data_IF_168811794658
#
_entry.id   IF_168811794658
#
_cell.length_a   1.000
_cell.length_b   1.000
_cell.length_c   1.000
_cell.angle_alpha   90.00
_cell.angle_beta   90.00
_cell.angle_gamma   90.00
#
_symmetry.space_group_name_H-M   'P 1'
#
loop_
_entity.id
_entity.type
_entity.pdbx_description
1 polymer ?
#
# COMPACT_ATOMS: atom_id res chain seq x y z
N UNK A 1 -78.62 24.44 -6.47
CA UNK A 1 -78.09 25.55 -6.54
C UNK A 1 -76.82 25.18 -5.34
N UNK A 2 -77.02 23.56 -4.13
CA UNK A 2 -75.88 23.40 -3.21
C UNK A 2 -74.76 22.51 -3.62
N UNK A 3 -75.31 21.95 -4.79
CA UNK A 3 -74.09 20.48 -5.19
C UNK A 3 -72.80 22.05 -5.94
N UNK A 4 -72.80 22.97 -6.77
CA UNK A 4 -72.22 23.68 -7.72
C UNK A 4 -71.03 24.58 -7.15
N UNK A 5 -71.93 25.07 -5.43
CA UNK A 5 -70.87 25.75 -4.79
C UNK A 5 -69.79 25.05 -4.09
N UNK A 6 -69.61 23.51 -3.63
CA UNK A 6 -68.72 22.75 -3.19
C UNK A 6 -67.62 22.23 -4.56
N UNK A 7 -67.88 22.22 -5.24
CA UNK A 7 -67.45 21.99 -6.17
C UNK A 7 -66.25 23.27 -6.55
N UNK A 8 -66.82 24.05 -6.61
CA UNK A 8 -66.19 25.48 -7.09
C UNK A 8 -64.78 25.64 -5.83
N UNK A 9 -65.26 25.61 -4.82
CA UNK A 9 -64.09 25.92 -3.27
C UNK A 9 -63.35 24.25 -2.86
N UNK A 10 -63.96 23.36 -3.41
CA UNK A 10 -62.89 22.16 -3.89
C UNK A 10 -61.44 22.39 -4.96
N UNK A 11 -62.15 22.94 -5.96
CA UNK A 11 -61.19 23.48 -6.99
C UNK A 11 -60.37 24.55 -6.83
N UNK A 12 -60.55 25.69 -6.09
CA UNK A 12 -59.78 26.67 -5.31
C UNK A 12 -58.99 26.19 -4.30
N UNK A 13 -59.43 25.36 -3.25
CA UNK A 13 -58.94 24.65 -2.32
C UNK A 13 -57.37 24.38 -3.04
N UNK A 14 -57.67 23.22 -4.02
CA UNK A 14 -56.30 22.21 -5.04
C UNK A 14 -55.52 23.57 -5.95
N UNK A 15 -56.19 24.63 -6.46
CA UNK A 15 -54.90 25.74 -7.58
C UNK A 15 -54.27 26.14 -6.41
N UNK A 16 -54.66 26.74 -5.14
CA UNK A 16 -53.93 27.03 -3.96
C UNK A 16 -52.83 26.12 -3.56
N UNK A 17 -53.08 25.16 -3.41
CA UNK A 17 -52.03 24.43 -3.12
C UNK A 17 -50.96 23.96 -4.22
N UNK A 18 -51.61 23.97 -4.93
CA UNK A 18 -50.23 23.80 -6.13
C UNK A 18 -49.48 24.71 -6.42
N UNK A 19 -50.00 26.26 -6.40
CA UNK A 19 -49.12 27.32 -6.33
C UNK A 19 -48.18 27.72 -5.20
N UNK A 20 -48.21 26.73 -3.83
CA UNK A 20 -47.25 26.83 -2.91
C UNK A 20 -46.07 25.74 -2.83
N UNK A 21 -46.33 24.91 -3.90
CA UNK A 21 -45.65 23.82 -3.98
C UNK A 21 -44.30 23.88 -5.11
N UNK A 22 -44.01 24.93 -5.50
CA UNK A 22 -43.20 25.63 -6.76
C UNK A 22 -42.64 26.87 -6.39
N UNK A 23 -42.81 27.55 -5.41
CA UNK A 23 -42.13 28.54 -4.64
C UNK A 23 -41.08 28.26 -3.62
N UNK A 24 -41.27 26.87 -3.07
CA UNK A 24 -39.97 25.96 -2.21
C UNK A 24 -39.17 25.57 -3.30
N UNK A 25 -38.82 25.90 -4.37
CA UNK A 25 -38.16 25.31 -5.21
C UNK A 25 -36.99 25.92 -5.97
N UNK A 26 -37.48 27.33 -5.90
CA UNK A 26 -36.37 28.10 -6.60
C UNK A 26 -35.48 28.84 -4.78
N UNK A 27 -35.88 28.34 -3.67
CA UNK A 27 -35.34 28.94 -3.04
C UNK A 27 -34.02 27.64 -2.70
N UNK A 28 -34.16 26.72 -2.56
CA UNK A 28 -33.03 25.27 -2.60
C UNK A 28 -32.03 25.83 -3.81
N UNK A 29 -32.80 26.31 -5.25
CA UNK A 29 -31.54 26.17 -6.14
C UNK A 29 -30.57 27.25 -5.76
N UNK A 30 -30.95 28.31 -4.93
CA UNK A 30 -29.73 29.44 -4.81
C UNK A 30 -28.96 28.98 -3.64
N UNK A 31 -29.24 28.77 -2.84
CA UNK A 31 -28.23 27.68 -1.86
C UNK A 31 -27.36 26.58 -2.08
N UNK A 32 -27.54 25.99 -3.40
CA UNK A 32 -27.05 24.51 -3.52
C UNK A 32 -25.82 25.48 -4.73
N UNK A 33 -26.23 26.83 -5.43
CA UNK A 33 -24.94 26.97 -6.24
C UNK A 33 -23.92 27.92 -5.92
N UNK A 34 -24.52 28.67 -4.60
CA UNK A 34 -23.75 29.11 -3.87
C UNK A 34 -22.28 28.08 -2.95
N UNK A 35 -22.75 27.10 -2.63
CA UNK A 35 -22.42 25.76 -1.85
C UNK A 35 -20.94 25.18 -3.17
N UNK A 36 -21.75 24.88 -4.05
CA UNK A 36 -20.93 24.90 -5.42
C UNK A 36 -19.46 25.39 -5.59
N UNK A 37 -20.10 27.06 -5.68
CA UNK A 37 -18.90 27.73 -6.12
C UNK A 37 -17.68 27.52 -4.55
N UNK A 38 -18.66 27.58 -3.77
CA UNK A 38 -17.08 27.73 -2.16
C UNK A 38 -16.64 26.25 -2.30
N UNK A 39 -17.11 25.33 -2.51
CA UNK A 39 -16.36 23.95 -2.73
C UNK A 39 -14.88 24.00 -3.44
N UNK A 40 -15.39 24.53 -4.81
CA UNK A 40 -15.05 24.68 -6.10
C UNK A 40 -13.47 25.77 -5.48
N UNK A 41 -13.96 26.97 -4.89
CA UNK A 41 -12.65 28.16 -4.51
C UNK A 41 -12.36 27.21 -3.47
N UNK A 42 -12.43 26.16 -2.41
CA UNK A 42 -11.91 25.33 -1.55
C UNK A 42 -10.97 23.99 -2.50
N UNK A 43 -11.41 23.69 -3.35
CA UNK A 43 -10.49 22.93 -4.45
C UNK A 43 -9.38 23.81 -4.98
N UNK A 44 -9.96 24.94 -5.62
CA UNK A 44 -8.71 25.79 -6.03
C UNK A 44 -7.52 26.17 -5.35
N UNK A 45 -8.22 26.63 -4.37
CA UNK A 45 -7.08 27.43 -2.48
C UNK A 45 -6.48 26.03 -2.50
N UNK A 46 -6.88 24.93 -2.20
CA UNK A 46 -6.22 23.45 -1.51
C UNK A 46 -5.25 23.06 -2.98
N UNK A 47 -5.52 23.11 -4.48
CA UNK A 47 -4.99 23.00 -5.27
C UNK A 47 -3.66 23.74 -5.67
N UNK A 48 -3.72 25.59 -5.12
CA UNK A 48 -2.95 26.48 -5.78
C UNK A 48 -1.98 26.18 -4.21
N UNK A 49 -2.37 26.08 -3.01
CA UNK A 49 -1.79 25.37 -1.58
C UNK A 49 -0.80 24.10 -1.94
N UNK A 50 -1.17 23.55 -3.19
CA UNK A 50 -0.43 22.07 -3.35
C UNK A 50 0.65 22.15 -4.13
N UNK A 51 1.32 23.27 -5.04
CA UNK A 51 2.50 24.00 -5.83
C UNK A 51 3.56 24.26 -5.07
N UNK A 52 3.20 24.65 -3.12
CA UNK A 52 4.85 25.06 -2.32
C UNK A 52 4.61 24.00 -1.15
N UNK A 53 4.60 22.60 -1.39
CA UNK A 53 4.44 21.49 -0.55
C UNK A 53 5.55 20.26 -0.99
N UNK A 54 6.81 21.40 -2.02
CA UNK A 54 8.37 20.34 -2.33
C UNK A 54 9.06 20.76 -1.14
N UNK A 55 8.92 21.84 -0.43
CA UNK A 55 10.40 21.88 0.48
C UNK A 55 9.88 21.42 1.96
N UNK A 56 9.27 20.21 1.95
CA UNK A 56 9.69 19.38 3.22
C UNK A 56 10.86 18.12 3.05
N UNK A 57 11.79 18.50 3.09
CA UNK A 57 12.53 17.55 3.11
C UNK A 57 13.62 18.05 4.22
N UNK A 58 13.66 17.60 5.06
CA UNK A 58 14.78 17.63 5.95
C UNK A 58 14.98 16.76 6.06
N UNK A 59 16.78 17.32 5.37
CA UNK A 59 17.52 16.74 4.90
C UNK A 59 18.58 16.09 6.49
N UNK A 60 18.44 14.42 6.17
CA UNK A 60 19.27 13.93 7.33
C UNK A 60 18.37 11.95 7.39
N UNK A 61 17.15 11.79 7.03
CA UNK A 61 16.73 10.71 7.06
C UNK A 61 15.70 9.74 6.02
N UNK A 62 15.98 10.42 5.04
CA UNK A 62 15.05 9.79 3.78
C UNK A 62 15.68 8.66 3.25
N UNK A 63 16.98 7.99 3.30
CA UNK A 63 17.42 6.71 2.95
C UNK A 63 16.92 5.86 3.70
N UNK A 64 16.72 6.01 5.06
CA UNK A 64 16.59 5.11 5.95
C UNK A 64 14.88 4.89 6.00
N UNK A 65 14.42 5.60 5.21
CA UNK A 65 12.79 5.30 5.33
C UNK A 65 12.21 4.76 3.67
N UNK A 66 13.08 4.49 3.11
CA UNK A 66 12.83 3.80 1.69
C UNK A 66 13.40 2.30 1.56
N UNK A 67 13.95 1.71 2.71
CA UNK A 67 14.09 0.46 2.36
C UNK A 67 13.39 -0.43 2.93
N UNK A 68 12.58 -0.56 3.66
CA UNK A 68 11.21 -0.86 4.16
C UNK A 68 10.63 -1.61 3.25
N UNK A 69 9.86 -2.77 3.49
CA UNK A 69 9.21 -3.37 2.15
C UNK A 69 9.30 -4.71 2.62
N UNK A 70 8.35 -5.44 1.82
CA UNK A 70 8.46 -6.95 1.44
C UNK A 70 9.00 -7.24 0.21
N UNK A 71 10.14 -8.48 0.37
CA UNK A 71 10.57 -9.28 -0.74
C UNK A 71 10.17 -10.55 -1.05
N UNK A 72 10.49 -11.06 -2.35
CA UNK A 72 9.95 -12.48 -2.53
C UNK A 72 10.81 -13.11 -3.16
N UNK A 73 10.95 -14.39 -3.27
CA UNK A 73 12.10 -14.78 -3.95
C UNK A 73 12.06 -16.67 -4.09
N UNK A 74 12.69 -17.25 -4.37
CA UNK A 74 12.17 -18.85 -4.57
C UNK A 74 14.06 -19.31 -4.67
N UNK A 75 14.12 -19.77 -3.38
CA UNK A 75 15.66 -19.96 -3.43
C UNK A 75 15.61 -21.64 -3.26
N UNK A 76 17.13 -21.79 -3.56
CA UNK A 76 17.14 -23.38 -3.52
C UNK A 76 17.05 -24.30 -2.20
N UNK A 77 16.84 -24.97 -2.41
CA UNK A 77 16.70 -26.08 -1.42
C UNK A 77 17.60 -27.08 -1.16
N UNK A 78 18.44 -27.42 -0.13
CA UNK A 78 19.45 -28.25 0.04
C UNK A 78 19.06 -29.56 -0.03
N UNK A 79 17.43 -29.75 0.80
CA UNK A 79 17.23 -30.91 1.03
C UNK A 79 15.99 -31.80 0.07
N UNK A 80 16.35 -31.71 -1.14
CA UNK A 80 15.65 -32.14 -2.40
C UNK A 80 14.42 -31.65 -2.32
N UNK A 81 14.14 -30.45 -1.88
CA UNK A 81 12.67 -30.28 -2.51
C UNK A 81 13.13 -29.28 -3.23
N UNK A 82 11.85 -28.67 -4.17
CA UNK A 82 11.68 -28.17 -5.85
C UNK A 82 12.36 -26.42 -5.43
N UNK A 83 12.69 -26.05 -4.01
CA UNK A 83 12.75 -24.53 -3.77
C UNK A 83 12.19 -24.16 -2.44
N UNK A 84 12.52 -22.65 -1.89
CA UNK A 84 12.06 -22.56 -0.84
C UNK A 84 11.19 -20.96 -0.98
N UNK A 85 9.92 -20.93 -1.00
CA UNK A 85 9.72 -20.02 -1.19
C UNK A 85 9.54 -19.06 0.02
N UNK A 86 10.51 -17.43 0.07
CA UNK A 86 10.83 -17.15 0.80
C UNK A 86 9.73 -15.25 0.60
N UNK A 87 9.41 -15.11 2.00
CA UNK A 87 9.31 -13.73 1.86
C UNK A 87 9.55 -12.83 3.17
N UNK A 88 9.99 -11.78 2.71
CA UNK A 88 11.34 -10.83 3.84
C UNK A 88 10.15 -9.78 4.18
N UNK A 89 9.67 -9.59 5.28
CA UNK A 89 9.53 -7.99 5.67
C UNK A 89 10.59 -7.34 6.39
N UNK A 90 11.10 -6.68 5.80
CA UNK A 90 11.45 -5.56 6.97
C UNK A 90 11.20 -4.16 7.10
N UNK A 91 10.89 -3.95 8.48
CA UNK A 91 9.51 -3.32 9.39
C UNK A 91 10.44 -2.09 10.05
N UNK A 92 10.22 -1.13 10.00
CA UNK A 92 10.05 0.16 10.34
C UNK A 92 10.72 -0.83 12.25
N UNK A 93 11.43 0.38 13.19
CA UNK A 93 12.29 -0.17 14.22
C UNK A 93 13.12 -1.47 14.33
N UNK A 94 13.52 -1.14 13.21
CA UNK A 94 14.44 -2.93 12.89
C UNK A 94 14.34 -4.19 12.75
N UNK A 95 12.49 -4.13 13.13
CA UNK A 95 12.12 -5.39 12.89
C UNK A 95 11.86 -6.62 11.49
N UNK A 96 12.18 -8.10 11.26
CA UNK A 96 12.08 -8.12 10.03
C UNK A 96 10.80 -9.58 10.53
N UNK A 97 9.99 -10.19 9.85
CA UNK A 97 9.02 -10.94 9.44
C UNK A 97 9.85 -12.00 8.13
N UNK A 98 10.39 -12.89 8.19
CA UNK A 98 10.88 -14.05 7.37
C UNK A 98 10.18 -15.13 7.38
N UNK A 99 9.73 -15.34 6.08
CA UNK A 99 8.07 -16.74 6.16
C UNK A 99 9.08 -17.31 4.83
N UNK A 100 9.30 -19.00 5.40
CA UNK A 100 9.63 -20.10 4.55
C UNK A 100 8.92 -20.81 4.32
N UNK A 101 8.67 -21.28 3.31
CA UNK A 101 7.62 -22.34 2.62
C UNK A 101 8.30 -23.21 1.62
N UNK A 102 9.02 -24.79 2.09
CA UNK A 102 9.43 -25.56 0.92
C UNK A 102 8.69 -26.09 -0.13
N UNK A 103 8.79 -25.80 -1.45
CA UNK A 103 7.91 -26.23 -2.94
C UNK A 103 8.05 -27.56 -2.73
N UNK A 104 6.73 -28.39 -1.80
CA UNK A 104 6.55 -29.59 -1.53
C UNK A 104 5.31 -30.03 -1.36
N UNK A 105 4.53 -30.92 -1.18
CA UNK A 105 3.44 -31.42 -1.28
C UNK A 105 3.00 -31.43 0.08
N UNK A 106 2.07 -30.80 0.93
CA UNK A 106 1.49 -30.49 2.28
C UNK A 106 2.65 -30.03 3.08
N UNK A 107 3.61 -29.26 2.37
CA UNK A 107 4.28 -28.50 3.53
C UNK A 107 3.61 -27.29 4.03
N UNK A 108 4.11 -26.83 5.39
CA UNK A 108 3.76 -25.81 6.34
C UNK A 108 4.81 -24.77 6.17
N UNK A 109 4.19 -23.71 6.59
CA UNK A 109 5.29 -22.06 7.00
C UNK A 109 5.99 -22.30 7.82
N UNK A 110 7.22 -21.65 7.82
CA UNK A 110 7.60 -21.43 9.14
C UNK A 110 7.84 -20.07 8.90
N UNK A 111 8.11 -19.66 10.49
CA UNK A 111 7.75 -17.90 10.82
C UNK A 111 9.39 -17.80 11.36
N UNK A 112 9.84 -16.92 11.36
CA UNK A 112 10.86 -16.14 11.76
C UNK A 112 10.96 -14.87 12.25
N UNK A 113 11.15 -14.74 13.33
CA UNK A 113 11.33 -12.87 13.73
C UNK A 113 12.62 -12.32 14.32
N UNK A 114 12.69 -11.25 14.07
CA UNK A 114 14.09 -10.77 14.69
C UNK A 114 14.33 -9.27 14.68
N UNK A 115 15.53 -8.86 15.00
CA UNK A 115 16.09 -7.70 14.64
C UNK A 115 16.96 -7.72 13.39
N UNK A 116 17.12 -6.83 12.58
CA UNK A 116 18.04 -6.59 11.67
C UNK A 116 19.03 -5.22 11.72
N UNK A 117 19.96 -5.68 10.98
CA UNK A 117 21.07 -3.93 11.31
C UNK A 117 21.35 -3.89 9.61
N UNK A 118 21.57 -2.71 9.22
CA UNK A 118 22.36 -2.23 7.96
C UNK A 118 23.74 -1.71 8.25
N UNK A 119 24.35 -2.08 7.13
CA UNK A 119 25.51 -1.43 6.75
C UNK A 119 25.96 -0.85 5.19
N UNK A 120 25.81 0.37 5.67
CA UNK A 120 25.25 0.94 4.57
C UNK A 120 26.52 1.55 3.82
N UNK A 121 27.54 0.89 4.54
CA UNK A 121 29.51 1.42 3.36
C UNK A 121 29.23 -0.68 2.74
N UNK A 122 28.64 -1.28 3.13
CA UNK A 122 28.63 -2.57 2.43
C UNK A 122 27.58 -2.97 1.82
N UNK A 123 26.49 -1.82 1.96
CA UNK A 123 25.61 -2.52 1.33
C UNK A 123 24.97 -4.26 2.12
N UNK A 124 24.97 -4.21 2.82
CA UNK A 124 24.81 -5.32 4.00
C UNK A 124 23.23 -5.36 4.71
N UNK A 125 22.81 -6.19 4.35
CA UNK A 125 21.20 -6.28 5.43
C UNK A 125 21.83 -7.35 6.33
N UNK A 126 21.92 -7.72 7.83
CA UNK A 126 21.57 -9.03 8.46
C UNK A 126 20.94 -8.83 9.20
N UNK A 127 20.33 -10.00 9.30
CA UNK A 127 19.09 -10.54 10.10
C UNK A 127 19.33 -11.20 11.07
N UNK A 128 18.93 -10.70 12.42
CA UNK A 128 19.31 -11.45 13.92
C UNK A 128 17.74 -12.35 14.50
N UNK A 129 18.02 -13.24 14.22
CA UNK A 129 16.93 -14.17 15.05
C UNK A 129 16.69 -13.88 16.37
N UNK A 130 15.26 -13.71 16.87
CA UNK A 130 14.70 -13.35 18.30
C UNK A 130 15.47 -14.87 19.20
N UNK A 131 15.33 -16.02 18.00
CA UNK A 131 15.08 -17.41 19.24
C UNK A 131 16.52 -18.13 18.22
N UNK A 132 16.72 -19.28 18.75
CA UNK A 132 17.67 -19.72 18.48
C UNK A 132 17.60 -20.38 17.12
N UNK A 133 19.12 -19.41 16.23
CA UNK A 133 19.16 -19.22 14.92
C UNK A 133 20.36 -18.56 14.25
N UNK A 134 20.49 -18.62 13.15
CA UNK A 134 21.75 -18.52 13.06
C UNK A 134 21.77 -16.81 12.04
N UNK A 135 22.44 -15.69 12.24
CA UNK A 135 22.27 -14.87 11.60
C UNK A 135 22.32 -15.24 10.15
N UNK A 136 21.74 -14.32 9.10
CA UNK A 136 21.57 -14.49 7.67
C UNK A 136 21.85 -12.91 7.34
N UNK A 137 23.02 -12.72 6.07
CA UNK A 137 23.53 -11.61 5.75
C UNK A 137 22.91 -11.61 3.73
N UNK A 138 22.11 -10.51 3.40
CA UNK A 138 21.79 -10.26 2.51
C UNK A 138 22.50 -9.06 1.93
N UNK A 139 22.83 -8.85 0.55
CA UNK A 139 23.15 -7.52 -0.07
C UNK A 139 21.96 -7.50 -0.97
N UNK A 140 22.56 -5.66 -0.99
CA UNK A 140 21.66 -4.64 -1.72
C UNK A 140 22.04 -4.23 -2.71
N UNK A 141 21.62 -5.23 -3.99
CA UNK A 141 21.87 -4.37 -4.90
C UNK A 141 21.26 -3.54 -5.34
N UNK A 142 19.84 -2.98 -5.14
CA UNK A 142 19.27 -1.78 -5.15
C UNK A 142 18.38 -1.76 -4.79
N UNK A 143 17.31 -0.65 -4.31
CA UNK A 143 16.63 -0.64 -3.70
C UNK A 143 15.36 -1.51 -3.75
N UNK A 144 15.08 -2.29 -4.60
CA UNK A 144 14.10 -3.09 -5.40
C UNK A 144 14.37 -4.71 -4.83
N UNK A 145 15.73 -5.26 -4.57
CA UNK A 145 16.51 -6.04 -5.00
C UNK A 145 17.68 -6.42 -3.45
N UNK A 146 17.29 -7.97 -2.91
CA UNK A 146 18.29 -8.30 -2.03
C UNK A 146 18.81 -9.89 -2.38
N UNK A 147 20.20 -9.92 -2.63
CA UNK A 147 20.85 -11.17 -2.66
C UNK A 147 21.23 -12.12 -1.54
N UNK A 148 20.72 -13.01 -1.64
CA UNK A 148 21.26 -13.81 -0.05
C UNK A 148 22.68 -14.37 -0.42
N UNK A 149 23.46 -14.01 1.01
CA UNK A 149 24.65 -14.03 0.81
C UNK A 149 24.94 -15.78 1.54
N UNK A 150 26.38 -16.07 1.50
CA UNK A 150 26.63 -17.35 2.29
C UNK A 150 26.67 -17.08 3.72
N UNK A 151 27.07 -18.43 4.40
CA UNK A 151 27.00 -18.31 5.87
C UNK A 151 28.09 -17.08 6.57
N UNK A 152 29.62 -17.56 5.57
CA UNK A 152 30.71 -16.49 6.33
C UNK A 152 30.51 -15.22 5.66
N UNK A 153 29.50 -14.64 4.59
CA UNK A 153 28.84 -13.14 4.33
C UNK A 153 29.91 -13.06 2.84
N UNK A 154 30.09 -14.26 2.42
CA UNK A 154 30.50 -14.12 1.10
C UNK A 154 29.60 -14.59 -0.49
N UNK A 155 29.80 -13.66 -1.40
CA UNK A 155 28.74 -13.66 -2.83
C UNK A 155 28.69 -15.29 -3.48
N UNK A 156 27.40 -15.57 -3.41
CA UNK A 156 27.39 -17.21 -4.09
C UNK A 156 27.53 -16.58 -5.35
N UNK A 157 29.14 -17.70 -5.90
CA UNK A 157 29.26 -17.23 -7.39
C UNK A 157 28.08 -18.17 -8.06
N UNK A 158 27.91 -19.51 -8.02
CA UNK A 158 26.94 -20.36 -8.45
C UNK A 158 25.79 -20.05 -8.04
N UNK A 159 24.93 -19.86 -9.55
CA UNK A 159 23.87 -19.85 -9.48
C UNK A 159 23.17 -18.71 -8.68
N UNK A 160 24.17 -17.48 -8.39
CA UNK A 160 23.73 -16.59 -7.61
C UNK A 160 22.22 -15.99 -8.00
N UNK A 161 22.11 -15.27 -9.07
CA UNK A 161 20.26 -15.49 -9.32
C UNK A 161 19.48 -15.84 -8.79
N UNK A 162 19.56 -17.19 -8.56
CA UNK A 162 18.64 -17.75 -7.71
C UNK A 162 18.53 -17.51 -6.04
N UNK A 163 19.85 -16.63 -5.66
CA UNK A 163 19.59 -16.51 -4.69
C UNK A 163 18.66 -14.87 -4.48
N UNK A 164 18.35 -14.49 -5.23
CA UNK A 164 17.69 -12.71 -5.69
C UNK A 164 16.38 -12.91 -4.83
N UNK A 165 15.41 -12.01 -3.86
CA UNK A 165 14.50 -11.62 -3.27
C UNK A 165 14.08 -9.99 -4.00
N UNK A 166 13.17 -10.22 -4.88
CA UNK A 166 12.81 -8.79 -5.17
C UNK A 166 11.47 -8.09 -4.28
N UNK A 167 11.59 -7.08 -4.66
CA UNK A 167 10.46 -6.25 -3.87
C UNK A 167 9.03 -5.94 -4.11
N UNK A 168 8.36 -6.16 -3.46
CA UNK A 168 6.90 -6.80 -3.83
C UNK A 168 6.12 -5.33 -5.27
N UNK A 169 6.88 -4.46 -5.03
CA UNK A 169 6.15 -3.28 -5.34
C UNK A 169 7.08 -3.35 -7.46
N UNK A 170 8.29 -3.62 -7.08
CA UNK A 170 9.18 -3.78 -8.20
C UNK A 170 8.54 -4.74 -8.75
N UNK A 171 7.90 -5.59 -8.58
CA UNK A 171 7.38 -6.89 -9.43
C UNK A 171 5.92 -6.46 -9.66
N UNK A 172 6.01 -6.00 -11.31
CA UNK A 172 4.79 -5.88 -12.13
C UNK A 172 3.58 -7.20 -11.82
N UNK A 173 2.67 -6.87 -11.29
CA UNK A 173 1.10 -7.85 -10.86
C UNK A 173 0.90 -8.67 -12.03
N UNK A 174 1.40 -8.49 -12.51
CA UNK A 174 1.07 -9.85 -14.18
C UNK A 174 1.55 -10.89 -14.45
N UNK A 175 2.44 -11.19 -13.49
CA UNK A 175 3.33 -12.42 -13.96
C UNK A 175 3.48 -13.51 -12.82
N UNK A 176 2.34 -13.57 -11.90
CA UNK A 176 2.52 -14.67 -10.83
C UNK A 176 1.03 -15.15 -11.73
N UNK A 177 1.05 -15.93 -13.12
CA UNK A 177 0.18 -16.53 -13.29
C UNK A 177 1.19 -18.24 -12.93
N UNK A 178 0.56 -18.70 -11.92
CA UNK A 178 1.19 -19.95 -11.48
C UNK A 178 0.06 -21.02 -12.32
N UNK A 179 0.40 -21.48 -14.21
CA UNK A 179 -0.46 -22.82 -14.47
C UNK A 179 -0.09 -24.14 -13.89
#
# INVERSE_FOLDING_TARGET
MFAARNQLKQQLLFILSSALLTASSLALAVSDMEMQERMLKAREKTTMQHEEHSAHMNSANKEQEEFHGVFYGFLPCPDGCNGIKTTLSLKQKNIYLLVTQEAKDSSREFFEKGKYTWDDENKIVILMPRKDGVAKKLHIEDDGTLIQLGNDGTRITTDADRYILRRSDTVKSRQVHIH
#
